data_IF_832052941384
#
_entry.id   IF_832052941384
#
_cell.length_a   1.000
_cell.length_b   1.000
_cell.length_c   1.000
_cell.angle_alpha   90.00
_cell.angle_beta   90.00
_cell.angle_gamma   90.00
#
_symmetry.space_group_name_H-M   'P 1'
#
loop_
_entity.id
_entity.type
_entity.pdbx_description
1 polymer ?
#
# COMPACT_ATOMS: atom_id res chain seq x y z
N UNK A 1 23.23 -55.76 35.42
CA UNK A 1 23.16 -55.38 34.60
C UNK A 1 22.84 -56.25 33.38
N UNK A 2 21.47 -56.92 32.90
CA UNK A 2 22.02 -58.09 31.94
C UNK A 2 22.51 -57.42 30.38
N UNK A 3 23.51 -58.47 29.77
CA UNK A 3 24.26 -57.85 28.66
C UNK A 3 23.28 -57.64 27.78
N UNK A 4 21.74 -58.41 27.97
CA UNK A 4 20.78 -58.53 26.85
C UNK A 4 20.25 -56.94 26.84
N UNK A 5 20.39 -56.60 27.52
CA UNK A 5 19.55 -54.86 28.15
C UNK A 5 20.20 -53.80 27.02
N UNK A 6 22.10 -53.86 27.44
CA UNK A 6 22.52 -52.77 27.10
C UNK A 6 22.59 -53.37 25.31
N UNK A 7 22.68 -54.30 24.38
CA UNK A 7 22.13 -54.40 23.24
C UNK A 7 20.77 -53.78 22.87
N UNK A 8 19.90 -53.84 23.64
CA UNK A 8 18.22 -53.10 23.11
C UNK A 8 18.64 -51.83 23.33
N UNK A 9 19.19 -51.07 24.13
CA UNK A 9 19.42 -49.74 24.16
C UNK A 9 20.53 -49.23 22.88
N UNK A 10 21.11 -49.99 22.30
CA UNK A 10 22.08 -49.82 21.68
C UNK A 10 21.49 -49.82 19.89
N UNK A 11 20.33 -50.48 19.95
CA UNK A 11 19.91 -50.70 19.00
C UNK A 11 18.32 -49.57 18.28
N UNK A 12 18.05 -48.86 19.07
CA UNK A 12 17.26 -47.97 19.54
C UNK A 12 18.05 -46.54 18.79
N UNK A 13 19.33 -46.47 18.54
CA UNK A 13 19.61 -45.24 18.90
C UNK A 13 20.68 -44.57 17.29
N UNK A 14 20.02 -46.14 16.17
CA UNK A 14 20.16 -45.84 14.69
C UNK A 14 19.05 -45.52 13.98
N UNK A 15 18.42 -45.78 14.60
CA UNK A 15 17.01 -45.85 13.48
C UNK A 15 16.57 -43.62 13.45
N UNK A 16 17.06 -42.70 14.27
CA UNK A 16 16.98 -41.59 14.29
C UNK A 16 18.07 -40.66 13.06
N UNK A 17 18.17 -41.53 11.86
CA UNK A 17 19.56 -41.04 11.06
C UNK A 17 18.96 -40.77 9.71
N UNK A 18 18.05 -41.19 9.34
CA UNK A 18 17.51 -40.40 7.65
C UNK A 18 16.31 -39.55 7.47
N UNK A 19 15.94 -38.62 8.30
CA UNK A 19 15.45 -37.22 7.42
C UNK A 19 16.34 -37.17 6.46
N UNK A 20 16.35 -36.99 5.01
CA UNK A 20 16.44 -36.82 3.71
C UNK A 20 16.39 -34.68 3.91
N UNK A 21 17.91 -34.68 4.32
CA UNK A 21 17.85 -33.24 3.75
C UNK A 21 17.88 -32.55 2.68
N UNK A 22 17.27 -32.59 1.99
CA UNK A 22 17.15 -31.99 0.82
C UNK A 22 17.32 -30.47 0.88
N UNK A 23 18.89 -30.24 0.68
CA UNK A 23 19.15 -28.39 0.94
C UNK A 23 19.20 -28.69 -0.79
N UNK A 24 18.11 -28.33 -1.51
CA UNK A 24 18.07 -28.01 -2.56
C UNK A 24 18.25 -26.55 -2.27
N UNK A 25 19.36 -25.89 -1.77
CA UNK A 25 19.30 -24.09 -1.77
C UNK A 25 18.46 -23.64 -2.65
N UNK A 26 17.25 -23.21 -2.47
CA UNK A 26 16.16 -22.35 -2.91
C UNK A 26 17.04 -21.67 -3.69
N UNK A 27 17.42 -21.44 -4.51
CA UNK A 27 17.57 -20.01 -4.81
C UNK A 27 16.80 -18.86 -4.89
N UNK A 28 16.83 -18.22 -3.72
CA UNK A 28 15.26 -17.63 -3.20
C UNK A 28 14.91 -16.71 -4.16
N UNK A 29 13.42 -16.93 -5.15
CA UNK A 29 13.14 -16.52 -5.70
C UNK A 29 13.14 -14.92 -5.48
N UNK A 30 14.05 -14.19 -5.88
CA UNK A 30 14.44 -12.35 -5.46
C UNK A 30 12.55 -11.86 -5.62
N UNK A 31 11.69 -11.52 -4.48
CA UNK A 31 10.39 -10.79 -4.51
C UNK A 31 10.90 -9.74 -5.73
N UNK A 32 9.91 -9.07 -6.22
CA UNK A 32 10.38 -7.67 -6.89
C UNK A 32 9.89 -6.07 -6.06
N UNK A 33 9.32 -7.06 -5.02
CA UNK A 33 8.55 -5.88 -3.76
C UNK A 33 8.68 -6.54 -2.58
N UNK A 34 9.06 -5.46 -1.47
CA UNK A 34 9.19 -5.71 0.22
C UNK A 34 7.72 -6.09 0.00
N UNK A 35 6.39 -5.46 -0.12
CA UNK A 35 5.13 -5.40 -0.04
C UNK A 35 4.63 -4.43 1.13
N UNK A 36 3.50 -5.35 2.35
CA UNK A 36 2.89 -4.57 3.20
C UNK A 36 1.36 -3.34 2.29
N UNK A 37 0.83 -3.75 3.67
CA UNK A 37 -0.26 -2.91 3.36
C UNK A 37 -0.42 -1.15 3.80
N UNK A 38 0.56 -0.97 4.19
CA UNK A 38 1.10 0.62 4.49
C UNK A 38 1.79 1.88 3.61
N UNK A 39 1.53 2.99 3.51
CA UNK A 39 1.66 3.84 2.22
C UNK A 39 3.26 4.55 3.04
N UNK A 40 2.33 5.90 3.19
CA UNK A 40 2.82 6.88 4.56
C UNK A 40 2.91 6.62 5.88
N UNK A 41 3.67 6.71 6.88
CA UNK A 41 2.99 6.47 8.02
C UNK A 41 3.10 7.98 8.93
N UNK A 42 2.14 8.21 9.82
CA UNK A 42 2.03 9.52 10.86
C UNK A 42 1.94 9.39 12.08
N UNK A 43 3.23 9.71 13.12
CA UNK A 43 3.15 9.72 14.28
C UNK A 43 2.92 11.00 15.11
N UNK A 44 2.58 11.19 16.01
CA UNK A 44 3.08 12.55 16.79
C UNK A 44 4.38 12.46 17.48
N UNK A 45 5.22 13.08 17.75
CA UNK A 45 6.53 12.89 18.51
C UNK A 45 6.06 12.77 20.14
N UNK A 46 6.77 11.89 20.68
CA UNK A 46 6.44 11.58 22.17
C UNK A 46 6.62 13.54 23.13
N UNK A 47 5.91 13.26 23.69
CA UNK A 47 6.05 14.88 24.50
C UNK A 47 5.65 16.32 23.53
N UNK A 48 5.47 16.00 21.93
CA UNK A 48 4.54 17.58 20.98
C UNK A 48 3.32 16.67 20.33
N UNK A 49 2.34 17.06 20.80
CA UNK A 49 1.56 17.96 21.81
C UNK A 49 2.35 17.49 23.22
N UNK A 50 2.63 18.39 24.35
CA UNK A 50 2.47 17.57 25.81
C UNK A 50 1.33 17.18 26.08
N UNK A 51 1.31 16.57 27.01
CA UNK A 51 -0.38 16.05 27.59
C UNK A 51 -0.79 17.04 28.53
N UNK A 52 -0.35 17.93 28.76
CA UNK A 52 -0.76 19.02 29.45
C UNK A 52 -0.30 20.65 29.08
N UNK A 53 -1.10 21.47 28.94
CA UNK A 53 -0.83 22.79 28.99
C UNK A 53 -1.70 23.45 29.76
N UNK A 54 -1.66 24.85 29.67
CA UNK A 54 -2.13 26.02 30.41
C UNK A 54 -2.99 27.08 29.72
N UNK A 55 -4.29 27.32 30.22
CA UNK A 55 -4.84 28.12 29.45
C UNK A 55 -4.37 29.39 29.79
N UNK A 56 -5.06 30.82 29.50
CA UNK A 56 -4.78 32.38 29.20
C UNK A 56 -3.36 32.97 28.76
N UNK A 57 -2.91 31.71 27.65
CA UNK A 57 -2.18 32.17 26.67
C UNK A 57 -0.48 31.99 27.51
N UNK A 58 -0.70 31.36 28.61
CA UNK A 58 0.75 31.51 29.31
C UNK A 58 2.02 30.24 28.95
N UNK A 59 1.29 29.19 28.47
CA UNK A 59 1.87 27.97 27.85
C UNK A 59 2.05 27.80 26.28
N UNK A 60 3.09 28.29 25.56
CA UNK A 60 3.20 28.07 24.13
C UNK A 60 3.33 26.43 23.77
N UNK A 61 3.32 25.79 22.97
CA UNK A 61 3.38 24.60 22.70
C UNK A 61 3.22 24.35 20.95
N UNK A 62 4.14 23.18 20.54
CA UNK A 62 4.29 22.70 19.77
C UNK A 62 3.30 21.50 19.03
N UNK A 63 3.03 21.17 17.91
CA UNK A 63 3.05 19.82 17.35
C UNK A 63 3.95 19.12 16.57
N UNK A 64 4.68 18.15 16.71
CA UNK A 64 5.58 17.95 15.83
C UNK A 64 5.04 16.42 15.30
N UNK A 65 4.97 16.05 13.75
CA UNK A 65 4.62 14.83 13.63
C UNK A 65 6.11 14.28 12.90
N UNK A 66 6.23 13.12 12.77
CA UNK A 66 7.11 12.06 12.30
C UNK A 66 6.33 11.63 11.25
N UNK A 67 6.68 11.93 9.94
CA UNK A 67 5.76 11.20 8.64
C UNK A 67 7.13 10.52 8.10
N UNK A 68 6.81 9.18 7.94
CA UNK A 68 7.81 7.87 7.14
C UNK A 68 7.20 7.20 5.82
N UNK A 69 7.36 7.47 4.90
CA UNK A 69 6.93 6.35 3.39
C UNK A 69 7.80 4.94 3.63
N UNK A 70 7.08 4.08 4.51
CA UNK A 70 7.28 2.54 4.34
C UNK A 70 6.92 1.94 2.75
N UNK A 71 6.01 2.06 2.37
CA UNK A 71 5.68 1.87 1.14
C UNK A 71 6.52 2.14 0.02
N UNK A 72 5.87 1.69 -1.48
CA UNK A 72 7.21 1.61 -2.77
C UNK A 72 6.72 2.36 -3.75
N UNK A 73 6.29 3.56 -2.89
CA UNK A 73 5.63 5.22 -4.13
C UNK A 73 6.13 5.93 -3.44
N UNK A 74 6.99 6.68 -4.91
CA UNK A 74 7.16 8.16 -4.18
C UNK A 74 6.36 9.30 -3.87
N UNK A 75 6.00 9.98 -3.18
CA UNK A 75 5.53 10.80 -2.50
C UNK A 75 5.93 12.27 -2.86
N UNK A 76 5.78 12.69 -3.70
CA UNK A 76 6.42 14.40 -3.96
C UNK A 76 5.37 15.43 -2.67
N UNK A 77 6.00 16.31 -2.50
CA UNK A 77 6.29 17.24 -1.39
C UNK A 77 5.00 17.78 -1.22
N UNK A 78 4.54 18.59 -2.51
CA UNK A 78 3.78 19.17 -2.70
C UNK A 78 2.17 18.42 -2.78
N UNK A 79 2.18 17.03 -3.27
CA UNK A 79 1.63 16.13 -3.12
C UNK A 79 1.10 15.49 -2.17
N UNK A 80 1.22 16.02 -0.93
CA UNK A 80 1.19 15.61 0.75
C UNK A 80 0.83 17.05 1.00
N UNK A 81 -0.56 16.82 1.91
CA UNK A 81 -1.04 17.66 3.09
C UNK A 81 -1.01 17.08 4.48
N UNK A 82 -0.72 18.25 5.19
CA UNK A 82 -1.17 17.62 6.57
C UNK A 82 -1.55 18.51 7.19
N UNK A 83 -3.05 18.40 7.73
CA UNK A 83 -4.23 18.92 8.72
C UNK A 83 -4.39 18.80 9.79
N UNK A 84 -3.60 19.69 11.14
CA UNK A 84 -4.65 19.72 12.45
C UNK A 84 -6.03 20.01 12.60
N UNK A 85 -6.85 19.32 13.12
CA UNK A 85 -7.93 19.12 13.41
C UNK A 85 -8.32 18.76 14.55
N UNK A 86 -9.59 19.13 15.64
CA UNK A 86 -9.90 19.06 16.43
C UNK A 86 -9.71 19.69 18.17
N UNK A 87 -9.15 21.22 17.41
CA UNK A 87 -8.50 21.84 17.82
C UNK A 87 -9.07 23.45 17.21
N UNK A 88 -9.98 24.35 17.59
CA UNK A 88 -10.10 25.69 16.65
C UNK A 88 -9.30 26.59 17.01
N UNK A 89 -8.31 26.85 15.30
CA UNK A 89 -7.40 27.59 15.56
C UNK A 89 -7.13 28.81 16.47
N UNK A 90 -8.52 29.55 16.46
CA UNK A 90 -8.63 30.77 17.06
C UNK A 90 -8.33 30.94 18.67
N UNK A 91 -8.64 29.58 19.37
CA UNK A 91 -8.79 29.52 20.81
C UNK A 91 -7.39 29.42 21.10
N UNK A 92 -6.43 28.65 19.84
CA UNK A 92 -5.22 27.75 19.74
C UNK A 92 -4.04 29.00 19.70
N UNK A 93 -4.40 30.46 19.19
CA UNK A 93 -3.76 31.63 18.97
C UNK A 93 -3.10 31.50 17.22
N UNK A 94 -3.72 30.86 16.69
CA UNK A 94 -3.10 30.53 15.17
C UNK A 94 -4.06 30.68 14.23
N UNK A 95 -3.71 30.64 12.91
CA UNK A 95 -5.01 31.10 11.79
C UNK A 95 -5.10 29.56 11.42
N UNK A 96 -6.16 29.44 10.60
CA UNK A 96 -6.27 27.68 9.83
C UNK A 96 -5.57 27.76 8.64
N UNK A 97 -4.43 28.66 8.38
CA UNK A 97 -3.81 28.27 7.73
C UNK A 97 -2.28 27.87 8.00
N UNK A 98 -1.63 28.26 9.46
CA UNK A 98 -1.15 27.59 10.25
C UNK A 98 -1.23 26.27 10.19
N UNK A 99 -2.23 25.44 10.37
CA UNK A 99 -2.90 24.15 10.95
C UNK A 99 -2.95 23.65 9.65
N UNK A 100 -2.37 23.90 8.29
CA UNK A 100 -2.41 22.95 7.33
C UNK A 100 -1.28 23.30 6.22
N UNK A 101 -0.43 22.05 5.91
CA UNK A 101 1.14 22.13 5.91
C UNK A 101 1.32 21.10 4.71
N UNK A 102 2.02 21.74 3.91
CA UNK A 102 2.58 20.69 2.56
C UNK A 102 3.70 19.73 3.40
N UNK A 103 4.15 18.67 2.52
CA UNK A 103 5.38 17.93 3.37
C UNK A 103 6.51 18.61 3.83
N UNK A 104 7.43 18.94 4.28
CA UNK A 104 8.58 19.67 4.63
C UNK A 104 9.52 18.73 3.62
N UNK A 105 9.31 17.92 2.82
CA UNK A 105 10.70 17.41 1.61
C UNK A 105 9.50 16.01 1.12
N UNK A 106 10.26 15.55 -0.23
CA UNK A 106 9.73 14.39 -0.73
C UNK A 106 10.13 13.33 0.00
N UNK A 107 8.72 12.71 -0.27
CA UNK A 107 9.24 11.36 0.94
C UNK A 107 9.29 9.97 -0.14
N UNK A 108 10.99 9.76 -0.20
CA UNK A 108 11.17 8.68 -0.78
C UNK A 108 10.38 7.50 -0.87
N UNK A 109 10.58 6.45 -1.44
CA UNK A 109 9.74 5.62 -1.28
C UNK A 109 10.75 4.25 -0.68
N UNK A 110 10.32 3.49 -0.11
CA UNK A 110 11.17 1.57 0.45
C UNK A 110 11.31 1.20 -1.01
N UNK A 111 12.61 0.46 -1.08
CA UNK A 111 12.98 -0.53 -2.13
C UNK A 111 13.68 -1.87 -1.51
N UNK A 112 13.83 -2.34 -2.43
CA UNK A 112 14.69 -3.52 -2.52
C UNK A 112 15.84 -3.19 -3.38
N UNK A 113 17.15 -3.55 -3.05
CA UNK A 113 18.28 -3.31 -3.90
C UNK A 113 18.30 -4.75 -5.15
N UNK A 114 19.36 -4.84 -5.58
CA UNK A 114 20.25 -5.76 -6.24
C UNK A 114 20.70 -7.13 -5.37
N UNK A 115 21.05 -6.68 -4.48
CA UNK A 115 21.38 -7.62 -3.31
C UNK A 115 20.25 -8.09 -2.44
N UNK A 116 19.31 -7.87 -2.86
CA UNK A 116 18.17 -8.32 -1.70
C UNK A 116 18.01 -7.53 -0.44
N UNK A 117 18.88 -6.36 -0.35
CA UNK A 117 18.55 -5.55 1.27
C UNK A 117 17.82 -4.61 0.64
N UNK A 118 17.18 -3.99 1.96
CA UNK A 118 15.44 -3.02 2.04
C UNK A 118 16.44 -1.69 2.46
N UNK A 119 16.24 -1.24 1.07
CA UNK A 119 16.21 0.40 1.49
C UNK A 119 15.18 0.89 2.01
N UNK A 120 15.34 1.81 3.12
CA UNK A 120 14.18 2.32 4.10
C UNK A 120 13.93 3.82 2.97
N UNK A 121 12.38 3.86 3.05
CA UNK A 121 11.94 5.43 2.29
C UNK A 121 12.52 6.41 3.41
N UNK A 122 11.66 7.67 2.84
CA UNK A 122 12.44 8.63 3.62
C UNK A 122 11.45 9.38 4.68
N UNK A 123 12.04 9.41 5.87
CA UNK A 123 11.60 9.59 7.19
C UNK A 123 11.98 11.29 7.20
N UNK A 124 10.63 12.04 7.62
CA UNK A 124 10.88 13.59 7.83
C UNK A 124 9.86 13.87 9.15
N UNK A 125 9.79 15.17 9.62
CA UNK A 125 9.67 15.82 10.91
C UNK A 125 8.79 16.76 10.21
N UNK A 126 7.45 17.16 10.57
CA UNK A 126 6.63 18.89 10.03
C UNK A 126 6.26 19.00 11.24
N UNK A 127 6.59 20.35 11.49
CA UNK A 127 6.50 21.16 12.57
C UNK A 127 4.87 22.28 12.62
N UNK A 128 4.48 22.40 13.92
CA UNK A 128 3.28 23.34 14.26
C UNK A 128 3.62 23.85 14.83
N UNK A 129 4.44 25.36 15.11
CA UNK A 129 5.00 25.88 16.36
C UNK A 129 3.82 27.01 16.60
N UNK A 130 3.86 27.39 18.06
CA UNK A 130 3.49 28.49 18.27
C UNK A 130 2.06 28.64 19.07
N UNK A 131 1.52 27.10 19.13
CA UNK A 131 0.23 27.21 19.83
C UNK A 131 0.36 27.42 21.02
N UNK A 132 -0.98 28.21 21.65
CA UNK A 132 -1.40 28.27 22.86
C UNK A 132 -2.63 28.25 23.08
N UNK A 133 -3.31 28.32 24.04
CA UNK A 133 -4.66 28.33 24.46
C UNK A 133 -4.78 29.66 25.30
N UNK A 134 -6.04 30.34 24.41
CA UNK A 134 -6.43 32.14 24.48
C UNK A 134 -7.31 32.24 25.39
N UNK A 135 -7.70 31.25 25.88
CA UNK A 135 -9.12 31.61 26.97
C UNK A 135 -9.02 31.30 28.10
N UNK A 136 -9.64 32.24 28.72
CA UNK A 136 -9.43 31.35 30.54
C UNK A 136 -10.42 30.27 30.67
N UNK A 137 -9.97 29.03 31.12
CA UNK A 137 -11.53 28.12 31.40
C UNK A 137 -11.71 28.37 32.78
N UNK A 138 -13.23 28.12 32.99
CA UNK A 138 -13.41 27.73 34.37
C UNK A 138 -13.26 26.38 35.34
N UNK A 139 -12.17 25.69 34.94
CA UNK A 139 -12.27 24.51 35.17
C UNK A 139 -11.08 23.63 33.81
N UNK A 140 -10.92 22.21 33.96
CA UNK A 140 -9.42 21.40 33.65
C UNK A 140 -10.43 21.03 32.32
N UNK A 141 -10.19 21.00 30.58
CA UNK A 141 -10.98 20.57 29.51
C UNK A 141 -9.89 19.95 28.50
N UNK A 142 -10.59 18.72 28.59
CA UNK A 142 -9.95 17.63 27.08
C UNK A 142 -9.80 18.06 26.25
N UNK A 143 -9.02 18.08 25.39
CA UNK A 143 -8.93 18.40 23.73
C UNK A 143 -8.13 17.05 22.85
N UNK A 144 -9.25 16.60 22.28
CA UNK A 144 -8.05 15.69 21.18
C UNK A 144 -7.69 15.90 19.93
N UNK A 145 -6.37 16.41 19.74
CA UNK A 145 -5.61 16.74 18.81
C UNK A 145 -5.58 15.80 17.45
N UNK A 146 -6.15 16.17 16.55
CA UNK A 146 -6.25 15.04 15.34
C UNK A 146 -5.15 15.32 14.29
N UNK A 147 -4.36 14.68 14.02
CA UNK A 147 -3.40 15.26 12.46
C UNK A 147 -3.63 14.45 11.03
N UNK A 148 -4.58 14.43 10.38
CA UNK A 148 -4.80 14.23 9.08
C UNK A 148 -4.39 14.35 8.36
N UNK A 149 -3.70 13.49 7.19
CA UNK A 149 -2.92 13.37 5.78
C UNK A 149 -3.56 13.22 4.77
N UNK A 150 -2.96 13.85 3.91
CA UNK A 150 -3.98 13.47 2.32
C UNK A 150 -2.81 13.71 1.41
N UNK A 151 -2.29 12.92 0.72
CA UNK A 151 -1.15 12.36 -0.29
C UNK A 151 -1.89 11.50 -1.27
N UNK A 152 -1.49 11.84 -2.85
CA UNK A 152 -1.56 10.84 -4.16
C UNK A 152 -0.55 9.40 -3.59
N UNK A 153 -1.15 8.50 -3.62
CA UNK A 153 0.02 7.05 -3.83
C UNK A 153 -0.53 6.38 -5.02
N UNK A 154 0.28 5.28 -5.11
CA UNK A 154 0.00 4.40 -6.24
C UNK A 154 0.77 2.64 -5.84
N UNK A 155 0.66 1.85 -6.71
CA UNK A 155 0.65 0.63 -6.04
C UNK A 155 0.85 0.02 -7.44
N UNK A 156 2.16 -1.16 -7.76
CA UNK A 156 2.67 -1.72 -8.55
C UNK A 156 2.27 -2.93 -8.41
N UNK A 157 1.48 -3.92 -9.37
CA UNK A 157 1.17 -5.36 -9.09
C UNK A 157 1.75 -6.16 -10.37
N UNK A 158 2.15 -6.79 -10.20
CA UNK A 158 3.12 -7.50 -11.02
C UNK A 158 2.87 -9.22 -11.38
N UNK A 159 1.88 -10.00 -12.20
CA UNK A 159 1.87 -11.67 -12.38
C UNK A 159 2.47 -12.05 -13.89
N UNK A 160 2.71 -13.41 -13.73
CA UNK A 160 3.29 -13.79 -15.34
C UNK A 160 2.13 -14.34 -15.65
N UNK A 161 1.69 -13.47 -17.17
CA UNK A 161 1.07 -14.47 -17.82
C UNK A 161 1.74 -15.43 -18.85
N UNK A 162 0.99 -16.79 -19.27
CA UNK A 162 1.67 -17.44 -20.15
C UNK A 162 0.69 -17.19 -21.36
N UNK A 163 1.65 -17.25 -22.71
CA UNK A 163 1.16 -16.77 -23.70
C UNK A 163 1.59 -18.22 -24.64
N UNK A 164 0.41 -18.77 -25.30
CA UNK A 164 0.91 -20.05 -25.66
C UNK A 164 0.39 -19.93 -27.66
N UNK A 165 0.69 -20.86 -28.39
CA UNK A 165 0.28 -20.63 -29.60
C UNK A 165 -0.93 -21.51 -29.79
N UNK A 166 -1.10 -22.24 -29.09
CA UNK A 166 -2.50 -23.23 -28.87
C UNK A 166 -2.74 -23.51 -27.95
N UNK A 167 -3.49 -22.21 -26.83
CA UNK A 167 -4.03 -22.04 -25.06
C UNK A 167 -4.58 -23.73 -24.63
N UNK A 168 -5.52 -24.27 -25.43
CA UNK A 168 -6.55 -25.17 -25.31
C UNK A 168 -5.50 -26.43 -25.01
N UNK A 169 -4.59 -26.59 -25.71
CA UNK A 169 -3.49 -28.04 -25.67
C UNK A 169 -2.68 -27.99 -24.41
N UNK A 170 -3.15 -29.07 -23.69
CA UNK A 170 -2.71 -29.09 -22.17
C UNK A 170 -1.39 -29.68 -21.88
N UNK A 171 -0.30 -29.86 -23.37
CA UNK A 171 0.98 -30.11 -23.12
C UNK A 171 1.88 -29.46 -22.39
N UNK A 172 1.87 -29.47 -21.57
CA UNK A 172 2.85 -28.89 -20.41
C UNK A 172 4.42 -28.81 -20.81
N UNK A 173 4.55 -27.86 -21.88
CA UNK A 173 5.52 -27.35 -22.94
C UNK A 173 5.65 -25.22 -22.80
N UNK A 174 6.69 -25.13 -22.07
CA UNK A 174 6.59 -23.46 -21.07
C UNK A 174 6.61 -23.15 -19.98
N UNK A 175 5.00 -22.80 -20.16
CA UNK A 175 4.25 -22.51 -18.95
C UNK A 175 2.57 -22.82 -19.27
N UNK A 176 2.38 -23.01 -18.10
CA UNK A 176 0.54 -23.18 -17.69
C UNK A 176 -0.24 -22.28 -17.99
N UNK A 177 -0.99 -22.70 -18.83
CA UNK A 177 -2.50 -21.68 -19.19
C UNK A 177 -3.52 -22.34 -17.85
N UNK A 178 -4.98 -21.70 -17.37
CA UNK A 178 -5.78 -22.17 -16.81
C UNK A 178 -5.49 -22.28 -15.11
N UNK A 179 -4.71 -21.10 -14.78
CA UNK A 179 -4.11 -21.56 -13.15
C UNK A 179 -3.84 -20.23 -12.40
N UNK A 180 -4.26 -20.09 -10.73
CA UNK A 180 -3.95 -19.25 -10.25
C UNK A 180 -2.13 -18.69 -10.67
N UNK A 181 -1.86 -17.10 -10.77
CA UNK A 181 -0.73 -17.23 -11.20
C UNK A 181 0.39 -16.64 -9.35
N UNK A 182 1.33 -16.62 -9.83
CA UNK A 182 1.47 -15.98 -8.25
C UNK A 182 1.58 -14.46 -8.99
N UNK A 183 1.44 -13.46 -7.69
CA UNK A 183 1.14 -12.02 -7.86
C UNK A 183 2.41 -11.46 -6.58
N UNK A 184 2.45 -10.80 -7.23
CA UNK A 184 3.33 -9.65 -6.26
C UNK A 184 2.76 -8.04 -7.06
N UNK A 185 2.56 -7.35 -5.27
CA UNK A 185 2.48 -6.20 -4.99
C UNK A 185 2.90 -5.46 -4.22
N UNK A 186 3.55 -3.81 -4.73
CA UNK A 186 4.26 -2.95 -3.99
C UNK A 186 3.50 -2.68 -2.58
N UNK A 187 4.26 -2.63 -1.72
CA UNK A 187 4.00 -1.97 -0.48
C UNK A 187 2.62 -0.49 -0.61
N UNK A 188 1.67 -1.12 -0.11
CA UNK A 188 0.58 0.55 -0.12
C UNK A 188 -0.22 -0.11 0.52
N UNK A 189 -1.82 0.35 0.60
CA UNK A 189 -2.66 0.88 1.51
C UNK A 189 -3.53 0.24 0.05
N UNK A 190 -3.93 -0.36 -0.84
CA UNK A 190 -4.28 -0.54 -1.78
C UNK A 190 -3.58 -1.88 -2.66
N UNK A 191 -3.92 -2.83 -2.65
CA UNK A 191 -3.42 -4.32 -3.33
C UNK A 191 -4.03 -4.83 -4.42
N UNK A 192 -3.28 -5.50 -5.26
CA UNK A 192 -3.46 -6.57 -6.26
C UNK A 192 -3.03 -7.66 -5.61
N UNK A 193 -4.47 -8.73 -5.14
CA UNK A 193 -4.40 -9.90 -4.25
C UNK A 193 -4.31 -11.35 -4.92
N UNK A 194 -4.77 -11.09 -5.93
CA UNK A 194 -5.02 -12.31 -7.07
C UNK A 194 -4.48 -12.23 -8.21
N UNK A 195 -4.56 -12.95 -8.95
CA UNK A 195 -4.09 -12.92 -10.77
C UNK A 195 -4.40 -14.77 -11.07
N UNK A 196 -5.36 -14.81 -11.50
CA UNK A 196 -6.04 -16.11 -12.22
C UNK A 196 -6.34 -15.76 -13.91
N UNK A 197 -5.18 -17.22 -14.36
CA UNK A 197 -5.55 -17.13 -16.13
C UNK A 197 -6.60 -18.32 -16.55
N UNK A 198 -6.69 -17.82 -17.40
CA UNK A 198 -7.84 -18.79 -17.93
C UNK A 198 -7.71 -18.38 -19.88
N UNK A 199 -7.84 -19.90 -20.82
CA UNK A 199 -7.51 -19.82 -21.99
C UNK A 199 -9.37 -18.99 -22.20
N UNK A 200 -9.40 -18.37 -23.75
CA UNK A 200 -10.15 -17.30 -24.57
C UNK A 200 -10.52 -17.91 -25.74
N UNK A 201 -10.38 -19.14 -26.03
CA UNK A 201 -10.76 -19.80 -27.24
C UNK A 201 -9.57 -20.12 -28.15
N UNK A 202 -8.78 -20.62 -29.03
CA UNK A 202 -7.43 -20.77 -29.19
C UNK A 202 -6.89 -19.93 -29.55
N UNK A 203 -6.81 -18.45 -29.51
CA UNK A 203 -5.54 -17.50 -29.61
C UNK A 203 -5.56 -16.36 -28.83
N UNK A 204 -6.45 -16.61 -27.51
CA UNK A 204 -6.29 -15.25 -26.70
C UNK A 204 -6.20 -16.27 -25.13
N UNK A 205 -6.01 -14.84 -24.43
CA UNK A 205 -5.57 -15.37 -23.07
C UNK A 205 -6.89 -13.91 -22.11
N UNK A 206 -7.65 -14.60 -21.41
CA UNK A 206 -8.52 -13.96 -20.29
C UNK A 206 -7.43 -14.02 -18.42
N UNK A 207 -7.09 -12.79 -18.58
CA UNK A 207 -6.85 -13.10 -16.78
C UNK A 207 -7.66 -12.33 -16.11
N UNK A 208 -7.43 -12.28 -14.82
CA UNK A 208 -8.57 -11.33 -13.66
C UNK A 208 -7.59 -11.22 -12.70
N UNK A 209 -7.40 -10.30 -12.31
CA UNK A 209 -6.98 -9.27 -10.92
C UNK A 209 -7.78 -8.55 -9.41
N UNK A 210 -7.22 -9.39 -8.75
CA UNK A 210 -8.74 -8.73 -7.29
C UNK A 210 -7.89 -7.37 -6.60
N UNK A 211 -8.14 -6.29 -6.97
CA UNK A 211 -7.67 -5.30 -6.48
C UNK A 211 -8.12 -4.84 -4.57
N UNK A 212 -7.55 -5.00 -3.91
CA UNK A 212 -8.05 -5.04 -2.16
C UNK A 212 -7.73 -3.27 -1.41
N UNK A 213 -8.67 -2.69 -0.57
CA UNK A 213 -8.15 -1.70 0.51
C UNK A 213 -7.82 -2.52 1.20
N UNK A 214 -6.36 -2.66 2.12
CA UNK A 214 -5.95 -3.29 3.33
C UNK A 214 -5.58 -2.12 4.08
N UNK A 215 -5.59 -1.19 3.80
CA UNK A 215 -5.00 0.36 4.68
C UNK A 215 -6.40 0.73 5.55
N UNK A 216 -5.76 1.47 6.74
CA UNK A 216 -7.29 2.28 7.55
C UNK A 216 -7.36 3.20 7.49
N UNK A 217 -7.05 3.89 6.34
CA UNK A 217 -7.15 5.20 6.14
C UNK A 217 -8.24 4.97 5.01
N UNK A 218 -8.98 6.14 4.18
CA UNK A 218 -9.70 6.51 3.23
C UNK A 218 -9.13 6.65 1.97
N UNK A 219 -9.63 6.25 0.47
CA UNK A 219 -9.32 5.92 -0.82
C UNK A 219 -10.23 7.33 -1.37
N UNK A 220 -9.34 7.94 -2.64
CA UNK A 220 -10.39 8.85 -3.12
C UNK A 220 -9.57 8.94 -4.67
N UNK A 221 -10.77 9.62 -5.48
CA UNK A 221 -10.29 9.57 -6.57
C UNK A 221 -8.60 10.69 -6.58
N UNK A 222 -7.42 9.65 -7.60
CA UNK A 222 -6.44 10.51 -7.95
C UNK A 222 -6.42 11.79 -8.46
N UNK A 223 -5.93 12.92 -7.82
CA UNK A 223 -5.68 14.21 -8.11
C UNK A 223 -7.15 15.10 -7.25
N UNK A 224 -7.78 14.39 -6.65
CA UNK A 224 -8.94 15.02 -5.71
C UNK A 224 -8.18 16.23 -4.75
N UNK A 225 -7.19 15.22 -4.21
CA UNK A 225 -6.65 16.11 -3.06
C UNK A 225 -7.20 15.72 -1.90
N UNK A 226 -8.30 14.65 -1.41
CA UNK A 226 -8.89 13.96 -0.46
C UNK A 226 -10.12 15.22 -0.33
N UNK A 227 -10.26 15.97 -1.95
CA UNK A 227 -11.43 16.87 -1.17
C UNK A 227 -12.76 16.48 -1.05
N UNK A 228 -13.29 16.52 0.33
CA UNK A 228 -14.75 16.16 0.86
C UNK A 228 -16.06 16.90 0.15
N UNK A 229 -15.57 17.93 -0.16
CA UNK A 229 -16.91 18.63 -1.37
C UNK A 229 -17.09 18.11 -2.38
N UNK A 230 -17.01 17.32 -2.74
CA UNK A 230 -17.01 15.93 -4.27
C UNK A 230 -16.79 14.73 -3.53
N UNK A 231 -16.98 14.58 -2.09
CA UNK A 231 -17.18 12.92 -1.62
C UNK A 231 -18.07 11.96 -2.51
N UNK A 232 -19.26 12.19 -2.69
CA UNK A 232 -20.26 10.86 -4.19
C UNK A 232 -19.25 11.02 -4.84
N UNK A 233 -19.03 11.76 -5.46
CA UNK A 233 -18.07 11.13 -7.30
C UNK A 233 -17.07 11.07 -7.06
N UNK A 234 -15.98 10.93 -5.88
CA UNK A 234 -14.41 10.76 -5.86
C UNK A 234 -13.99 9.91 -4.58
N UNK A 235 -14.88 9.46 -3.66
CA UNK A 235 -15.04 8.86 -2.74
C UNK A 235 -14.90 7.16 -3.51
N UNK A 236 -13.90 6.44 -2.82
CA UNK A 236 -13.27 5.00 -3.19
C UNK A 236 -13.14 5.02 -4.64
N UNK A 237 -12.43 5.76 -5.31
CA UNK A 237 -12.44 5.52 -6.58
C UNK A 237 -10.40 5.57 -6.81
N UNK A 238 -10.01 4.39 -7.75
CA UNK A 238 -9.17 3.81 -7.84
C UNK A 238 -8.91 4.37 -9.10
N UNK A 239 -7.78 4.68 -9.68
CA UNK A 239 -7.12 4.78 -11.38
C UNK A 239 -6.72 3.48 -11.50
N UNK A 240 -6.67 2.51 -12.62
CA UNK A 240 -6.08 1.65 -13.04
C UNK A 240 -5.71 1.56 -14.09
N UNK A 241 -4.51 1.03 -14.43
CA UNK A 241 -3.76 0.83 -15.68
C UNK A 241 -3.13 -0.45 -15.55
N UNK A 242 -3.44 -1.35 -16.75
CA UNK A 242 -2.97 -2.67 -17.14
C UNK A 242 -2.19 -2.48 -17.85
N UNK A 243 -0.70 -2.94 -18.54
CA UNK A 243 0.04 -2.94 -19.27
C UNK A 243 0.30 -4.69 -19.62
N UNK A 244 0.62 -5.21 -20.54
CA UNK A 244 1.33 -6.63 -21.43
C UNK A 244 2.56 -6.20 -21.73
N UNK A 245 3.25 -5.04 -21.33
CA UNK A 245 4.40 -5.04 -22.32
C UNK A 245 4.31 -4.11 -23.63
N UNK A 246 5.29 -3.45 -24.26
CA UNK A 246 4.86 -2.44 -25.63
C UNK A 246 4.79 -3.96 -27.03
N UNK A 247 4.99 -5.28 -26.70
CA UNK A 247 5.26 -6.09 -27.78
C UNK A 247 3.90 -6.82 -27.64
N UNK A 248 3.20 -6.81 -27.01
CA UNK A 248 1.53 -6.98 -26.48
C UNK A 248 0.42 -6.20 -26.69
N UNK A 249 0.73 -4.65 -26.71
CA UNK A 249 0.04 -3.90 -26.10
C UNK A 249 -1.44 -3.55 -27.13
N UNK A 250 -0.89 -3.99 -28.19
CA UNK A 250 -1.97 -4.39 -29.27
C UNK A 250 -2.60 -5.55 -29.12
N UNK A 251 -4.45 -5.54 -28.80
CA UNK A 251 -4.78 -6.41 -27.95
C UNK A 251 -5.48 -6.64 -26.68
N UNK A 252 -5.00 -6.27 -25.94
CA UNK A 252 -5.09 -6.04 -24.36
C UNK A 252 -6.79 -5.09 -24.28
N UNK A 253 -7.57 -5.75 -23.81
CA UNK A 253 -8.83 -5.13 -23.54
C UNK A 253 -9.64 -5.64 -21.90
N UNK A 254 -9.68 -4.62 -21.25
CA UNK A 254 -10.19 -4.50 -19.79
C UNK A 254 -11.72 -4.37 -19.63
N UNK A 255 -12.20 -5.00 -18.63
CA UNK A 255 -13.88 -4.81 -18.14
C UNK A 255 -13.76 -4.90 -16.82
N UNK A 256 -14.81 -4.04 -16.14
CA UNK A 256 -15.26 -3.19 -15.47
C UNK A 256 -14.45 -1.89 -14.50
N UNK A 257 -13.99 -1.15 -15.85
CA UNK A 257 -12.56 0.04 -15.76
C UNK A 257 -14.36 0.90 -16.53
N UNK A 258 -14.33 2.52 -15.66
CA UNK A 258 -15.14 3.17 -15.95
C UNK A 258 -14.19 4.42 -16.45
N UNK A 259 -14.53 5.61 -17.25
CA UNK A 259 -14.29 6.62 -17.45
C UNK A 259 -12.44 6.71 -18.13
N UNK A 260 -12.26 5.45 -19.01
CA UNK A 260 -10.99 5.60 -19.34
C UNK A 260 -10.42 5.09 -20.80
N UNK A 261 -9.52 4.19 -20.91
CA UNK A 261 -9.41 3.30 -22.01
C UNK A 261 -9.93 2.03 -22.28
N UNK A 262 -9.22 1.19 -23.17
CA UNK A 262 -9.41 -0.42 -22.96
C UNK A 262 -8.60 -0.84 -22.17
N UNK A 263 -7.55 -0.08 -21.62
CA UNK A 263 -6.35 -0.81 -20.75
C UNK A 263 -6.90 -0.28 -18.99
N UNK A 264 -6.73 1.29 -19.45
CA UNK A 264 -7.21 1.97 -18.00
C UNK A 264 -8.09 3.04 -17.51
N UNK A 265 -8.50 3.16 -16.61
CA UNK A 265 -9.45 3.66 -16.10
C UNK A 265 -10.04 3.30 -14.63
N UNK A 266 -11.04 3.76 -13.89
CA UNK A 266 -11.14 3.67 -12.75
C UNK A 266 -12.33 2.55 -12.15
N UNK A 267 -11.92 2.07 -10.71
CA UNK A 267 -12.88 1.51 -10.53
C UNK A 267 -13.64 1.82 -9.06
N UNK A 268 -14.45 1.30 -8.31
CA UNK A 268 -14.97 1.64 -7.03
C UNK A 268 -14.23 0.81 -6.20
N UNK A 269 -13.97 0.71 -5.17
CA UNK A 269 -13.52 -0.11 -3.76
C UNK A 269 -14.69 0.31 -2.50
N UNK A 270 -15.50 -0.32 -2.15
CA UNK A 270 -16.12 -0.67 -1.27
C UNK A 270 -15.10 -0.64 0.07
N UNK A 271 -15.59 -0.71 1.04
CA UNK A 271 -14.63 -1.10 1.96
C UNK A 271 -15.72 -2.76 2.50
N UNK A 272 -14.09 -3.29 2.64
CA UNK A 272 -14.26 -4.84 2.53
C UNK A 272 -14.42 -5.13 1.78
N UNK A 273 -14.79 -4.86 0.20
CA UNK A 273 -14.99 -5.54 -0.65
C UNK A 273 -13.71 -6.00 -1.58
N UNK A 274 -13.38 -6.67 -2.48
CA UNK A 274 -12.56 -6.80 -3.48
C UNK A 274 -13.55 -6.66 -4.95
N UNK A 275 -12.17 -5.63 -5.66
CA UNK A 275 -13.03 -5.58 -6.97
C UNK A 275 -11.98 -6.22 -8.06
N UNK A 276 -12.60 -7.10 -8.83
CA UNK A 276 -12.28 -7.81 -9.94
C UNK A 276 -12.21 -6.74 -11.14
N UNK A 277 -11.10 -7.09 -11.78
CA UNK A 277 -10.44 -6.67 -12.95
C UNK A 277 -10.49 -7.81 -14.03
N UNK A 278 -11.21 -7.37 -14.94
CA UNK A 278 -10.99 -9.11 -16.15
C UNK A 278 -10.57 -8.42 -17.57
N UNK A 279 -9.22 -8.96 -18.11
CA UNK A 279 -8.76 -8.72 -19.09
C UNK A 279 -8.10 -9.83 -19.81
N UNK A 280 -8.51 -9.33 -21.36
CA UNK A 280 -8.14 -10.64 -22.72
C UNK A 280 -7.56 -9.89 -23.21
N UNK A 281 -6.37 -10.48 -23.22
CA UNK A 281 -5.26 -10.32 -23.96
C UNK A 281 -4.80 -11.57 -25.66
N UNK A 282 -5.37 -10.66 -26.80
CA UNK A 282 -5.64 -11.86 -28.15
C UNK A 282 -3.94 -12.02 -28.44
N UNK A 283 -3.28 -12.75 -28.98
CA UNK A 283 -2.06 -13.03 -29.49
C UNK A 283 -2.11 -11.63 -30.42
N UNK A 284 0.05 -11.61 -30.67
CA UNK A 284 -0.49 -10.37 -32.02
C UNK A 284 0.27 -11.74 -32.57
N UNK A 285 -0.54 -11.04 -34.27
CA UNK A 285 -0.07 -11.64 -35.34
C UNK A 285 1.32 -11.59 -35.83
N UNK A 286 1.83 -12.90 -35.96
CA UNK A 286 2.57 -13.60 -36.21
C UNK A 286 3.96 -13.90 -35.06
N UNK A 287 3.74 -13.85 -33.81
CA UNK A 287 4.31 -14.28 -32.45
C UNK A 287 4.27 -15.33 -32.85
N UNK A 288 5.18 -16.27 -32.50
CA UNK A 288 5.56 -17.77 -32.73
C UNK A 288 6.14 -18.42 -31.40
N UNK A 289 6.03 -19.40 -30.34
CA UNK A 289 6.63 -19.76 -29.17
C UNK A 289 5.38 -20.10 -28.55
N UNK A 290 5.68 -20.75 -27.46
CA UNK A 290 4.93 -20.81 -26.06
C UNK A 290 6.00 -19.58 -25.07
N UNK A 291 5.47 -18.60 -24.41
CA UNK A 291 6.25 -18.07 -23.42
C UNK A 291 5.51 -17.61 -21.83
N UNK A 292 6.22 -16.91 -21.47
CA UNK A 292 5.67 -15.79 -20.15
C UNK A 292 5.95 -14.41 -20.76
N UNK A 293 4.83 -13.65 -19.99
CA UNK A 293 5.05 -11.98 -20.42
C UNK A 293 4.72 -11.39 -19.02
N UNK A 294 5.17 -10.35 -18.71
CA UNK A 294 5.14 -9.45 -17.08
C UNK A 294 3.80 -8.94 -17.65
N UNK A 295 3.12 -9.40 -16.93
CA UNK A 295 2.01 -8.11 -17.06
C UNK A 295 1.88 -7.05 -15.61
N UNK A 296 2.23 -5.78 -15.52
CA UNK A 296 2.07 -4.87 -14.49
C UNK A 296 0.82 -4.48 -14.58
N UNK A 297 0.64 -3.72 -13.65
CA UNK A 297 -1.12 -3.65 -12.90
C UNK A 297 -0.13 -2.13 -12.09
N UNK A 298 -0.58 -1.24 -13.07
CA UNK A 298 -0.71 -0.14 -12.15
C UNK A 298 -1.86 0.56 -11.02
N UNK A 299 -1.88 0.90 -9.92
CA UNK A 299 -3.35 1.51 -9.06
C UNK A 299 -2.45 3.22 -9.10
N UNK A 300 -3.43 3.93 -8.92
CA UNK A 300 -3.16 5.32 -8.53
C UNK A 300 -4.62 6.08 -7.91
N UNK A 301 -4.17 6.53 -6.92
CA UNK A 301 -5.72 7.32 -5.56
C UNK A 301 -5.10 7.94 -5.05
N UNK A 302 -5.58 9.11 -3.97
CA UNK A 302 -5.59 9.62 -3.05
C UNK A 302 -6.03 9.48 -2.12
N UNK A 303 -4.66 9.06 -0.75
CA UNK A 303 -5.66 8.41 0.05
C UNK A 303 -4.83 9.80 1.57
N UNK A 304 -5.99 9.63 2.43
CA UNK A 304 -6.66 10.29 3.23
C UNK A 304 -6.29 8.99 4.91
N UNK A 305 -5.58 9.08 5.78
CA UNK A 305 -5.64 8.63 7.25
C UNK A 305 -4.94 9.88 7.98
N UNK A 306 -6.05 9.19 9.60
CA UNK A 306 -5.72 10.28 10.44
C UNK A 306 -5.48 9.34 11.81
N UNK A 307 -4.44 10.41 12.71
CA UNK A 307 -3.90 9.39 13.67
C UNK A 307 -4.42 11.18 15.27
N UNK A 308 -4.74 10.59 16.07
CA UNK A 308 -4.84 11.28 17.26
C UNK A 308 -4.30 11.38 18.86
N UNK A 309 -4.05 12.38 19.32
CA UNK A 309 -3.48 12.28 20.58
C UNK A 309 -3.96 12.84 21.84
N UNK A 310 -4.50 12.91 22.73
CA UNK A 310 -5.36 13.49 23.66
C UNK A 310 -4.59 14.85 24.31
N UNK A 311 -5.09 15.69 24.56
CA UNK A 311 -4.28 17.29 25.09
C UNK A 311 -5.31 17.97 26.49
N UNK A 312 -4.72 17.94 27.65
CA UNK A 312 -5.34 18.40 28.49
C UNK A 312 -4.65 20.32 28.98
N UNK A 313 -6.19 20.36 28.52
CA UNK A 313 -5.39 22.40 29.08
C UNK A 313 -6.28 22.82 30.49
N UNK A 314 -5.07 22.54 31.42
CA UNK A 314 -5.37 23.20 33.12
C UNK A 314 -5.60 24.36 32.69
N UNK A 315 -6.52 24.62 33.78
CA UNK A 315 -7.10 26.10 34.59
C UNK A 315 -5.67 26.45 35.51
N UNK A 316 -5.40 28.23 34.61
CA UNK A 316 -4.29 28.24 35.28
C UNK A 316 -4.79 29.31 36.68
N UNK A 317 -4.27 29.38 37.85
CA UNK A 317 -5.07 30.35 38.84
C UNK A 317 -4.24 31.50 39.03
#
# INVERSE_FOLDING_TARGET
MDKRFLVLLAAMIVIAGCSGNDNTAATTKQKPFIGGSEGVTMAFISGNPPGEVFDSATYPFDVTLKLENVGEFNVPADQMRVKITGISPADFGVNAADLNKPAPENLDSASIDPQGEIIKGTATYLNFPGLKFMETLPGNTPFNVYATSCYTYGTTGQAMLCMREDVLNEKDVGCKVNEKKTTYSSGSPVQVTSFEEAPAGSDKVTFSFMVEHRGTGKVSLHGSSCNAADERVNDKKVFVDVSTGNDLSSGLTCSGLQGGTATSGYITLYENEKRQVRCTQSNVPGQVGDFEKRVTINLLFDYEQSVSTPLLVKHST
#
